data_IF_589176163963
#
_entry.id   IF_589176163963
#
_cell.length_a   1.000
_cell.length_b   1.000
_cell.length_c   1.000
_cell.angle_alpha   90.00
_cell.angle_beta   90.00
_cell.angle_gamma   90.00
#
_symmetry.space_group_name_H-M   'P 1'
#
loop_
_entity.id
_entity.type
_entity.pdbx_description
1 polymer ?
#
# COMPACT_ATOMS: atom_id res chain seq x y z
N UNK A 1 -14.15 -25.22 -8.77
CA UNK A 1 -13.51 -24.53 -7.33
C UNK A 1 -12.62 -23.63 -7.92
N UNK A 2 -13.77 -22.56 -7.44
CA UNK A 2 -13.72 -20.76 -8.07
C UNK A 2 -12.26 -21.06 -7.21
N UNK A 3 -11.45 -19.64 -7.59
CA UNK A 3 -10.36 -19.32 -6.87
C UNK A 3 -10.99 -18.06 -6.14
N UNK A 4 -10.50 -17.85 -5.07
CA UNK A 4 -11.25 -16.51 -4.37
C UNK A 4 -10.61 -15.56 -4.97
N UNK A 5 -11.84 -14.74 -5.49
CA UNK A 5 -11.50 -13.59 -6.35
C UNK A 5 -10.92 -12.35 -5.46
N UNK A 6 -9.31 -12.46 -5.22
CA UNK A 6 -8.94 -11.48 -4.29
C UNK A 6 -8.74 -10.44 -5.23
N UNK A 7 -9.28 -9.29 -4.58
CA UNK A 7 -9.21 -7.99 -5.15
C UNK A 7 -7.78 -7.33 -4.61
N UNK A 8 -6.70 -7.12 -6.04
CA UNK A 8 -5.27 -6.75 -5.29
C UNK A 8 -4.89 -5.20 -6.31
N UNK A 9 -3.93 -4.57 -4.98
CA UNK A 9 -4.25 -3.01 -5.50
C UNK A 9 -2.91 -2.88 -6.03
N UNK A 10 -2.78 -1.89 -6.37
CA UNK A 10 -1.63 -1.14 -7.59
C UNK A 10 -0.90 -0.80 -6.99
N UNK A 11 0.72 -1.55 -7.14
CA UNK A 11 1.49 -0.70 -6.60
C UNK A 11 1.83 0.93 -7.35
N UNK A 12 1.45 1.46 -7.99
CA UNK A 12 1.64 2.82 -8.89
C UNK A 12 0.71 3.45 -7.76
N UNK A 13 -0.20 3.58 -7.01
CA UNK A 13 -0.41 3.81 -5.90
C UNK A 13 0.36 4.40 -4.85
N UNK A 14 1.11 3.58 -4.52
CA UNK A 14 2.66 3.43 -3.89
C UNK A 14 3.20 4.37 -3.92
N UNK A 15 3.11 5.75 -4.48
CA UNK A 15 4.15 6.07 -4.59
C UNK A 15 4.42 7.82 -4.24
N UNK A 16 5.67 7.78 -3.03
CA UNK A 16 5.46 8.80 -2.45
C UNK A 16 6.19 9.60 -2.53
N UNK A 17 6.69 11.16 -3.41
CA UNK A 17 7.24 12.30 -3.47
C UNK A 17 7.95 12.26 -2.09
N UNK A 18 9.85 12.39 -2.72
CA UNK A 18 10.63 13.20 -1.56
C UNK A 18 10.04 12.09 -0.53
N UNK A 19 9.99 10.70 -0.47
CA UNK A 19 9.73 9.02 0.52
C UNK A 19 9.77 8.43 0.13
N UNK A 20 9.61 7.29 0.53
CA UNK A 20 9.34 5.84 0.49
C UNK A 20 8.19 5.48 0.65
N UNK A 21 7.60 4.16 0.55
CA UNK A 21 6.54 3.58 0.67
C UNK A 21 7.37 2.30 0.80
N UNK A 22 7.33 1.45 2.09
CA UNK A 22 7.59 0.13 2.44
C UNK A 22 6.41 -0.68 2.52
N UNK A 23 5.91 -1.16 1.38
CA UNK A 23 4.71 -2.34 1.32
C UNK A 23 5.00 -3.49 2.15
N UNK A 24 4.03 -3.79 3.64
CA UNK A 24 4.93 -4.76 4.27
C UNK A 24 3.65 -5.96 3.74
N UNK A 25 3.79 -7.34 3.65
CA UNK A 25 3.32 -8.50 3.10
C UNK A 25 2.79 -8.28 1.93
N UNK A 26 4.34 -8.02 0.99
CA UNK A 26 4.34 -8.54 -0.50
C UNK A 26 4.67 -9.83 -1.09
N UNK A 27 3.42 -10.64 -0.80
CA UNK A 27 3.76 -11.60 -1.93
C UNK A 27 3.38 -10.98 -3.44
N UNK A 28 3.96 -11.29 -4.35
CA UNK A 28 4.01 -11.13 -5.79
C UNK A 28 2.53 -9.83 -6.06
N UNK A 29 1.58 -9.88 -5.11
CA UNK A 29 1.05 -8.65 -5.50
C UNK A 29 0.36 -8.90 -4.40
N UNK A 30 0.20 -7.24 -3.51
CA UNK A 30 -0.99 -6.80 -3.02
C UNK A 30 -2.18 -7.16 -3.02
N UNK A 31 -3.07 -7.38 -1.91
CA UNK A 31 -3.86 -8.18 -1.53
C UNK A 31 -4.88 -7.65 -0.62
N UNK A 32 -6.32 -8.02 -0.57
CA UNK A 32 -7.10 -7.70 0.46
C UNK A 32 -6.46 -7.62 2.07
N UNK A 33 -6.10 -6.71 3.12
CA UNK A 33 -5.71 -7.04 3.86
C UNK A 33 -3.97 -6.87 4.36
N UNK A 34 -3.52 -6.89 3.18
CA UNK A 34 -2.13 -5.69 2.84
C UNK A 34 -1.88 -4.24 3.42
N UNK A 35 -1.04 -3.79 4.14
CA UNK A 35 -0.83 -2.71 4.47
C UNK A 35 0.84 -2.32 3.62
N UNK A 36 0.72 -0.87 3.90
CA UNK A 36 2.25 -0.52 3.24
C UNK A 36 2.16 0.89 4.41
N UNK A 37 3.55 1.52 4.51
CA UNK A 37 3.80 2.27 5.21
C UNK A 37 4.53 3.29 4.50
N UNK A 38 4.12 4.58 4.71
CA UNK A 38 4.93 6.04 4.23
C UNK A 38 5.96 6.39 5.33
N UNK A 39 7.08 6.52 4.56
CA UNK A 39 8.45 7.15 5.32
C UNK A 39 9.07 8.32 4.35
N UNK A 40 8.77 9.35 5.46
CA UNK A 40 9.31 10.55 4.78
C UNK A 40 11.14 10.35 4.69
N UNK A 41 11.42 11.33 3.45
CA UNK A 41 12.95 11.29 3.37
C UNK A 41 13.13 12.54 4.53
N UNK A 42 15.09 12.65 4.74
CA UNK A 42 15.10 13.30 6.15
C UNK A 42 15.08 15.03 5.37
N UNK A 43 14.62 15.40 6.18
CA UNK A 43 13.72 16.91 6.09
C UNK A 43 12.36 17.18 5.65
N UNK A 44 11.96 16.01 5.38
CA UNK A 44 10.76 16.41 4.64
C UNK A 44 9.78 15.67 5.91
N UNK A 45 8.72 15.98 6.33
CA UNK A 45 7.94 15.71 7.17
C UNK A 45 6.25 14.69 6.12
N UNK A 46 5.91 13.92 6.99
CA UNK A 46 4.42 13.43 5.89
C UNK A 46 3.57 13.83 6.71
N UNK A 47 2.35 14.80 5.50
CA UNK A 47 1.47 15.19 6.21
C UNK A 47 -0.09 13.81 5.53
N UNK A 48 -0.50 13.73 6.99
CA UNK A 48 -1.90 12.63 6.57
C UNK A 48 -1.39 10.92 7.40
N UNK A 49 -1.85 9.94 6.66
CA UNK A 49 -1.99 8.88 7.74
C UNK A 49 -0.47 7.84 6.53
N UNK A 50 0.36 7.72 8.03
CA UNK A 50 1.43 7.36 7.82
C UNK A 50 1.75 5.96 7.06
N UNK A 51 0.15 5.21 7.11
CA UNK A 51 0.24 3.92 6.97
C UNK A 51 -1.42 3.54 6.00
N UNK A 52 -1.01 3.04 5.03
CA UNK A 52 -2.32 2.75 4.19
C UNK A 52 -2.85 0.97 3.93
N UNK A 53 -3.88 1.00 4.20
CA UNK A 53 -4.44 -0.88 3.81
C UNK A 53 -5.14 -1.08 2.43
N UNK A 54 -4.86 -2.08 1.96
CA UNK A 54 -5.27 -2.49 0.52
C UNK A 54 -6.82 -3.33 1.29
N UNK A 55 -7.65 -2.12 1.13
CA UNK A 55 -8.94 -2.86 1.37
C UNK A 55 -9.53 -3.93 0.21
N UNK A 56 -10.61 -4.16 0.87
CA UNK A 56 -11.51 -5.35 -0.18
C UNK A 56 -11.98 -4.91 -1.40
N UNK A 57 -12.17 -3.40 -1.70
CA UNK A 57 -12.16 -2.48 -3.24
C UNK A 57 -11.63 -2.67 -4.27
N UNK A 58 -10.15 -3.24 -3.79
CA UNK A 58 -8.71 -2.95 -4.53
C UNK A 58 -8.54 -2.03 -4.67
N UNK A 59 -8.29 -1.33 -3.62
CA UNK A 59 -7.54 0.49 -3.49
C UNK A 59 -7.09 0.54 -2.30
N UNK A 60 -6.29 0.90 -2.44
CA UNK A 60 -5.28 1.66 -0.74
C UNK A 60 -6.28 2.92 -0.46
N UNK A 61 -6.11 2.72 1.22
CA UNK A 61 -7.18 3.81 1.86
C UNK A 61 -6.15 4.52 3.34
#
# INVERSE_FOLDING_TARGET
PGLPAVRTCPKAQLSLENGRVTARAMERVPVEGTWAEFSCEPGFVLVGAARTNCTRSGRWS
#
